data_IF_305322572321
#
_entry.id   IF_305322572321
#
_cell.length_a   1.000
_cell.length_b   1.000
_cell.length_c   1.000
_cell.angle_alpha   90.00
_cell.angle_beta   90.00
_cell.angle_gamma   90.00
#
_symmetry.space_group_name_H-M   'P 1'
#
loop_
_entity.id
_entity.type
_entity.pdbx_description
1 polymer ?
#
# COMPACT_ATOMS: atom_id res chain seq x y z
N UNK A 1 -23.82 -22.53 -28.81
CA UNK A 1 -23.50 -21.92 -27.74
C UNK A 1 -22.16 -21.31 -27.32
N UNK A 2 -22.33 -20.29 -27.62
CA UNK A 2 -20.73 -19.24 -27.55
C UNK A 2 -19.68 -19.78 -26.94
N UNK A 3 -18.62 -20.17 -26.65
CA UNK A 3 -17.42 -20.71 -26.17
C UNK A 3 -16.81 -19.48 -26.45
N UNK A 4 -17.05 -18.11 -25.64
CA UNK A 4 -15.73 -17.31 -25.60
C UNK A 4 -14.94 -17.36 -24.41
N UNK A 5 -13.44 -18.19 -25.38
CA UNK A 5 -12.55 -18.37 -25.01
C UNK A 5 -11.67 -17.30 -25.13
N UNK A 6 -12.05 -16.69 -23.88
CA UNK A 6 -10.87 -15.58 -23.84
C UNK A 6 -9.42 -16.30 -23.06
N UNK A 7 -8.67 -16.11 -24.23
CA UNK A 7 -7.71 -16.43 -24.36
C UNK A 7 -6.45 -16.00 -23.44
N UNK A 8 -6.73 -15.91 -21.75
CA UNK A 8 -5.97 -15.09 -20.64
C UNK A 8 -4.44 -15.92 -20.80
N UNK A 9 -3.53 -15.36 -21.31
CA UNK A 9 -2.18 -15.55 -20.69
C UNK A 9 -2.07 -16.47 -19.77
N UNK A 10 -1.26 -17.36 -19.26
CA UNK A 10 -0.94 -18.01 -18.06
C UNK A 10 -0.01 -17.02 -17.66
N UNK A 11 0.38 -16.15 -17.71
CA UNK A 11 1.08 -15.25 -17.08
C UNK A 11 0.38 -13.76 -16.32
N UNK A 12 -0.39 -13.47 -17.39
CA UNK A 12 -1.81 -12.66 -16.29
C UNK A 12 -2.48 -13.64 -15.29
N UNK A 13 -2.63 -14.58 -15.55
CA UNK A 13 -3.34 -15.13 -14.38
C UNK A 13 -2.31 -15.37 -12.98
N UNK A 14 -1.63 -15.76 -13.43
CA UNK A 14 -0.16 -16.04 -12.25
C UNK A 14 -0.15 -14.75 -11.47
N UNK A 15 0.15 -13.88 -12.21
CA UNK A 15 0.24 -11.97 -11.86
C UNK A 15 -1.17 -11.85 -10.95
N UNK A 16 -2.27 -12.21 -11.60
CA UNK A 16 -3.39 -11.85 -10.94
C UNK A 16 -3.27 -12.49 -9.27
N UNK A 17 -3.44 -13.49 -9.55
CA UNK A 17 -3.57 -14.65 -8.43
C UNK A 17 -2.33 -14.36 -7.10
N UNK A 18 -1.02 -13.81 -7.69
CA UNK A 18 -0.10 -13.41 -6.98
C UNK A 18 -0.05 -11.91 -6.24
N UNK A 19 -0.52 -11.08 -6.72
CA UNK A 19 -1.34 -9.69 -6.29
C UNK A 19 -2.64 -10.07 -5.22
N UNK A 20 -3.06 -11.06 -5.58
CA UNK A 20 -4.65 -11.47 -4.59
C UNK A 20 -4.34 -11.93 -2.96
N UNK A 21 -2.92 -12.36 -3.02
CA UNK A 21 -1.91 -12.84 -2.19
C UNK A 21 -1.77 -11.81 -1.13
N UNK A 22 -1.04 -10.80 -1.43
CA UNK A 22 -0.43 -9.66 -0.89
C UNK A 22 -1.45 -8.94 0.01
N UNK A 23 -0.13 -9.41 1.01
CA UNK A 23 -1.61 -7.78 2.30
C UNK A 23 -1.32 -6.30 1.60
N UNK A 24 -2.46 -5.97 1.31
CA UNK A 24 -2.54 -4.60 1.09
C UNK A 24 -1.76 -3.49 1.61
N UNK A 25 -2.37 -3.61 3.12
CA UNK A 25 -1.74 -2.78 4.20
C UNK A 25 -0.27 -3.00 4.26
N UNK A 26 0.47 -3.79 4.28
CA UNK A 26 1.94 -3.93 3.55
C UNK A 26 2.59 -3.35 2.73
N UNK A 27 1.38 -3.58 1.25
CA UNK A 27 1.95 -2.99 0.29
C UNK A 27 1.95 -1.60 0.09
N UNK A 28 0.76 -0.81 0.99
CA UNK A 28 0.20 0.70 0.84
C UNK A 28 1.83 1.41 1.87
N UNK A 29 1.81 0.66 2.83
CA UNK A 29 3.17 0.87 3.98
C UNK A 29 4.45 1.00 3.18
N UNK A 30 5.18 -0.27 2.37
CA UNK A 30 6.03 0.34 1.73
C UNK A 30 5.69 1.23 0.34
N UNK A 31 4.79 1.24 -0.09
CA UNK A 31 5.10 2.21 -1.31
C UNK A 31 5.12 3.76 -0.60
N UNK A 32 4.32 3.88 0.77
CA UNK A 32 4.03 4.94 1.46
C UNK A 32 5.66 5.95 1.36
N UNK A 33 6.58 4.47 2.20
CA UNK A 33 8.09 4.72 2.66
C UNK A 33 9.05 4.99 1.23
N UNK A 34 8.78 4.51 0.21
CA UNK A 34 9.94 4.15 -0.95
C UNK A 34 9.28 5.54 -1.76
N UNK A 35 8.39 6.39 -1.91
CA UNK A 35 8.07 7.70 -2.59
C UNK A 35 8.19 8.26 -1.42
N UNK A 36 7.89 8.47 -0.13
CA UNK A 36 7.89 9.74 0.71
C UNK A 36 9.08 9.63 0.77
N UNK A 37 9.98 9.28 1.42
CA UNK A 37 11.48 9.25 1.51
C UNK A 37 11.96 9.90 0.83
N UNK A 38 12.57 9.87 -1.06
CA UNK A 38 12.90 10.81 -1.43
C UNK A 38 12.46 12.26 -1.81
N UNK A 39 11.13 12.03 -1.89
CA UNK A 39 10.33 13.78 -1.92
C UNK A 39 10.57 14.43 -1.10
N UNK A 40 10.67 13.63 0.51
CA UNK A 40 10.36 14.75 1.44
C UNK A 40 12.05 15.16 1.59
N UNK A 41 12.65 14.30 1.50
CA UNK A 41 14.54 14.96 1.40
C UNK A 41 14.52 16.13 0.15
N UNK A 42 14.24 15.59 -0.83
CA UNK A 42 14.21 16.58 -1.95
C UNK A 42 13.84 17.68 -2.02
N UNK A 43 12.10 17.69 -1.87
CA UNK A 43 11.63 18.91 -1.55
C UNK A 43 11.15 19.89 -0.02
N UNK A 44 11.06 19.31 0.75
CA UNK A 44 11.15 19.58 1.98
C UNK A 44 12.32 19.92 2.74
N UNK A 45 13.07 18.78 2.83
CA UNK A 45 14.58 18.48 3.86
C UNK A 45 15.78 19.79 2.81
N UNK A 46 15.80 19.66 1.84
CA UNK A 46 16.50 19.73 0.64
C UNK A 46 16.30 21.39 1.24
N UNK A 47 15.30 21.84 0.48
CA UNK A 47 14.91 23.24 0.85
C UNK A 47 15.23 23.74 1.56
N UNK A 48 14.73 23.21 3.03
CA UNK A 48 14.85 23.96 4.63
C UNK A 48 16.47 23.99 4.48
N UNK A 49 17.20 22.87 4.22
CA UNK A 49 18.78 22.77 4.55
C UNK A 49 19.18 24.10 3.71
N UNK A 50 18.79 24.30 2.46
CA UNK A 50 19.23 25.38 1.62
C UNK A 50 18.56 26.38 1.83
N UNK A 51 17.36 26.71 2.16
CA UNK A 51 17.29 27.81 2.32
C UNK A 51 17.11 27.63 3.97
N UNK A 52 18.30 27.78 4.18
CA UNK A 52 18.99 28.07 5.67
C UNK A 52 18.15 29.36 6.28
N UNK A 53 17.82 30.29 5.76
CA UNK A 53 17.32 31.59 6.02
C UNK A 53 16.88 32.22 4.65
N UNK A 54 15.83 31.92 3.78
CA UNK A 54 14.80 33.13 2.89
C UNK A 54 14.88 34.00 3.70
N UNK A 55 14.06 33.96 5.13
CA UNK A 55 13.63 34.99 5.55
C UNK A 55 14.40 35.92 5.79
N UNK A 56 15.38 35.84 6.58
CA UNK A 56 16.95 36.63 6.64
C UNK A 56 17.64 36.69 5.62
N UNK A 57 17.95 35.84 4.33
CA UNK A 57 18.81 36.37 3.27
C UNK A 57 17.65 37.74 2.84
N UNK A 58 16.62 37.23 2.80
CA UNK A 58 15.53 38.27 1.60
C UNK A 58 15.81 39.93 3.17
N UNK A 59 15.79 39.91 4.32
CA UNK A 59 15.92 40.67 4.90
C UNK A 59 17.08 41.60 4.92
N UNK A 60 18.62 40.96 4.61
CA UNK A 60 19.98 40.68 4.68
C UNK A 60 19.24 41.88 3.26
N UNK A 61 18.99 41.64 1.70
CA UNK A 61 19.00 42.28 0.89
C UNK A 61 18.41 43.02 0.72
N UNK A 62 17.06 43.11 1.52
CA UNK A 62 15.95 44.19 1.53
C UNK A 62 16.91 45.29 2.41
N UNK A 63 17.84 45.23 3.50
CA UNK A 63 18.88 45.64 4.04
C UNK A 63 19.68 46.87 3.03
N UNK A 64 20.40 45.99 1.79
CA UNK A 64 20.86 46.67 0.94
C UNK A 64 19.83 47.66 -0.15
N UNK A 65 18.83 47.07 -0.28
CA UNK A 65 18.19 48.32 -0.70
C UNK A 65 17.72 49.44 0.46
N UNK A 66 17.73 49.29 1.08
CA UNK A 66 17.44 50.77 2.06
C UNK A 66 18.19 51.38 3.06
N UNK A 67 19.72 50.74 2.19
CA UNK A 67 20.66 51.29 2.56
C UNK A 67 22.06 51.09 3.56
N UNK A 68 21.78 49.96 3.84
CA UNK A 68 22.72 48.83 5.01
C UNK A 68 23.66 48.89 4.07
N UNK A 69 24.85 48.59 4.36
CA UNK A 69 26.33 47.94 3.74
C UNK A 69 26.88 46.94 4.89
N UNK A 70 27.38 45.52 4.25
CA UNK A 70 28.06 44.87 5.05
C UNK A 70 29.24 45.54 6.18
N UNK A 71 28.95 45.40 7.40
CA UNK A 71 29.68 45.69 8.58
C UNK A 71 31.09 45.19 8.83
N UNK A 72 31.52 44.08 8.00
CA UNK A 72 32.70 43.41 7.97
C UNK A 72 33.18 43.54 6.90
N UNK A 73 32.95 44.39 5.67
CA UNK A 73 33.23 45.02 4.98
C UNK A 73 34.34 46.34 5.48
N UNK A 74 34.07 47.08 5.99
CA UNK A 74 35.17 48.03 6.12
C UNK A 74 34.52 48.34 7.82
N UNK A 75 34.92 47.43 8.86
CA UNK A 75 34.98 47.44 10.13
C UNK A 75 35.84 48.30 10.95
N UNK A 76 36.13 49.45 10.22
CA UNK A 76 36.83 50.98 11.04
C UNK A 76 36.01 52.19 10.65
N UNK A 77 34.67 51.84 9.73
CA UNK A 77 33.65 52.97 9.16
C UNK A 77 32.35 52.66 10.07
N UNK A 78 31.97 51.48 10.70
CA UNK A 78 30.64 51.38 11.24
C UNK A 78 30.44 52.83 12.26
N UNK A 79 29.21 52.67 12.24
CA UNK A 79 28.68 53.85 13.44
C UNK A 79 27.80 53.00 14.16
N UNK A 80 28.09 53.04 15.57
CA UNK A 80 27.46 52.75 16.45
C UNK A 80 26.42 53.75 17.54
N UNK A 81 24.79 53.77 17.90
CA UNK A 81 24.43 54.37 18.26
C UNK A 81 24.81 54.66 19.87
N UNK A 82 25.26 55.68 20.14
CA UNK A 82 25.42 55.88 21.69
C UNK A 82 23.86 55.51 22.76
N UNK A 83 22.83 55.97 22.01
CA UNK A 83 21.77 56.09 23.05
C UNK A 83 20.97 55.73 21.75
N UNK A 84 19.15 55.45 22.14
CA UNK A 84 18.59 55.08 21.53
C UNK A 84 17.49 56.44 20.70
N UNK A 85 17.35 56.49 19.51
CA UNK A 85 16.48 57.47 19.28
C UNK A 85 15.51 57.97 19.29
N UNK A 86 15.44 59.10 19.65
CA UNK A 86 14.68 59.93 20.44
C UNK A 86 13.98 60.82 19.94
N UNK A 87 13.08 62.01 20.78
CA UNK A 87 12.92 63.05 20.35
C UNK A 87 13.62 64.06 19.73
N UNK A 88 14.32 64.20 20.34
CA UNK A 88 15.60 65.40 20.92
C UNK A 88 16.61 65.31 19.85
N UNK A 89 16.71 63.91 19.32
CA UNK A 89 18.03 63.36 18.52
C UNK A 89 17.63 63.03 17.25
N UNK A 90 16.37 62.87 16.73
CA UNK A 90 15.66 62.65 15.04
C UNK A 90 16.10 64.05 14.49
N UNK A 91 16.93 64.88 14.97
CA UNK A 91 16.69 66.41 13.78
C UNK A 91 17.93 66.56 13.69
N UNK A 92 19.00 65.89 14.44
CA UNK A 92 20.35 65.66 14.07
C UNK A 92 20.93 64.11 14.24
N UNK A 93 20.92 62.91 13.51
CA UNK A 93 20.93 61.62 14.02
C UNK A 93 22.47 61.56 13.87
N UNK A 94 23.37 62.29 13.40
CA UNK A 94 24.61 62.20 13.21
C UNK A 94 25.15 62.52 14.46
N UNK A 95 24.89 63.45 15.25
CA UNK A 95 25.23 63.75 16.70
C UNK A 95 25.59 62.61 17.63
N UNK A 96 24.85 61.88 17.18
CA UNK A 96 24.30 60.51 18.19
C UNK A 96 24.86 59.15 17.97
N UNK A 97 25.83 58.86 17.13
CA UNK A 97 26.66 57.65 16.34
C UNK A 97 28.29 58.11 16.53
N UNK A 98 29.24 56.74 16.96
CA UNK A 98 30.41 57.00 17.31
C UNK A 98 30.92 55.91 16.12
N UNK A 99 32.18 56.16 15.75
CA UNK A 99 32.97 54.62 14.98
C UNK A 99 33.26 54.21 15.93
N UNK A 100 33.11 52.54 16.06
CA UNK A 100 33.08 51.97 16.65
C UNK A 100 33.31 50.16 15.75
N UNK A 101 34.54 49.62 16.09
CA UNK A 101 34.65 48.08 15.56
C UNK A 101 33.44 47.68 15.85
N UNK A 102 32.79 46.61 14.65
CA UNK A 102 31.68 45.53 14.81
C UNK A 102 31.58 45.12 16.26
N UNK A 103 30.25 44.75 16.54
CA UNK A 103 30.66 44.00 17.69
C UNK A 103 30.58 42.36 17.09
N UNK A 104 31.07 41.41 17.63
CA UNK A 104 31.39 39.87 17.05
C UNK A 104 29.45 39.69 17.18
N UNK A 105 28.62 40.43 17.62
CA UNK A 105 27.14 40.18 17.80
C UNK A 105 26.57 40.69 16.37
N UNK A 106 25.89 39.33 16.24
CA UNK A 106 25.05 38.54 15.37
C UNK A 106 24.31 39.98 13.69
N UNK A 107 24.64 40.84 13.53
CA UNK A 107 23.59 41.70 12.64
C UNK A 107 23.27 41.12 11.44
N UNK A 108 22.19 41.17 11.17
CA UNK A 108 21.79 40.25 9.92
C UNK A 108 22.70 40.53 8.59
N UNK A 109 23.19 41.83 8.66
CA UNK A 109 23.94 42.31 7.58
C UNK A 109 25.63 41.73 7.50
N UNK A 110 26.11 40.64 7.98
CA UNK A 110 26.99 40.26 7.49
C UNK A 110 27.14 39.93 6.39
N UNK A 111 28.64 39.82 5.67
CA UNK A 111 28.50 39.36 4.29
C UNK A 111 28.81 37.68 4.64
N UNK A 112 28.88 36.99 5.34
CA UNK A 112 28.27 35.61 5.43
C UNK A 112 27.23 35.23 6.23
N UNK A 113 26.03 34.82 5.66
CA UNK A 113 24.66 34.44 6.33
C UNK A 113 25.49 33.42 7.25
N UNK A 114 25.50 33.14 8.96
CA UNK A 114 25.48 32.56 9.57
C UNK A 114 24.22 31.90 9.64
N UNK A 115 24.31 30.41 9.86
CA UNK A 115 23.13 29.74 10.82
C UNK A 115 22.35 30.30 11.77
N UNK A 116 21.35 31.31 11.56
CA UNK A 116 20.60 31.79 13.31
C UNK A 116 19.66 31.04 13.04
N UNK A 117 18.95 31.21 14.71
CA UNK A 117 18.02 30.46 14.67
C UNK A 117 16.19 30.84 14.84
N UNK A 118 17.30 32.71 14.19
CA UNK A 118 16.04 33.61 14.24
C UNK A 118 16.39 34.39 13.35
N UNK A 119 15.21 34.68 12.30
CA UNK A 119 15.11 36.00 11.23
C UNK A 119 15.25 37.53 11.94
N UNK A 120 15.05 37.65 13.24
CA UNK A 120 14.44 39.10 13.57
C UNK A 120 16.00 39.87 13.44
N UNK A 121 15.86 41.07 13.13
CA UNK A 121 16.45 42.23 13.46
C UNK A 121 17.22 42.47 15.01
N UNK A 122 18.52 42.72 14.59
CA UNK A 122 19.31 42.76 16.31
C UNK A 122 18.72 44.32 16.53
N UNK A 123 20.17 44.37 17.75
CA UNK A 123 19.64 45.84 18.19
C UNK A 123 20.39 46.88 17.60
N UNK A 124 21.45 46.34 16.67
CA UNK A 124 22.64 47.17 15.81
C UNK A 124 21.33 47.93 15.00
N UNK A 125 21.42 46.50 14.33
CA UNK A 125 20.20 46.24 12.93
C UNK A 125 19.33 47.82 12.67
N UNK A 126 18.38 47.22 14.10
CA UNK A 126 17.68 48.37 14.53
C UNK A 126 17.60 50.23 14.80
N UNK A 127 19.18 49.97 15.36
CA UNK A 127 19.48 51.48 15.58
C UNK A 127 20.04 51.95 14.26
N UNK A 128 20.54 51.19 13.39
CA UNK A 128 21.00 52.02 11.99
C UNK A 128 20.02 52.04 11.21
N UNK A 129 18.65 50.99 11.87
CA UNK A 129 17.44 51.75 10.73
C UNK A 129 16.60 52.99 11.22
N UNK A 130 17.30 53.15 12.87
CA UNK A 130 16.43 54.11 12.97
C UNK A 130 17.15 55.45 13.05
N UNK A 131 18.82 55.24 12.64
CA UNK A 131 19.89 56.34 12.29
C UNK A 131 19.29 56.79 10.89
N UNK A 132 19.28 55.87 9.85
CA UNK A 132 18.71 55.91 8.06
C UNK A 132 17.66 56.37 8.27
N UNK A 133 16.56 56.58 8.85
CA UNK A 133 15.11 56.59 8.89
C UNK A 133 14.78 57.33 10.69
N UNK A 134 15.21 58.01 10.96
CA UNK A 134 14.79 58.63 12.32
C UNK A 134 13.38 59.35 12.44
N UNK A 135 13.00 58.45 13.59
CA UNK A 135 11.72 59.11 13.94
C UNK A 135 11.72 59.66 15.25
N UNK A 136 11.11 61.17 15.55
CA UNK A 136 11.24 61.52 16.77
C UNK A 136 10.47 61.40 17.91
N UNK A 137 9.32 60.23 17.52
CA UNK A 137 8.35 59.34 18.44
C UNK A 137 9.43 58.36 19.04
N UNK A 138 9.17 58.18 20.59
CA UNK A 138 9.99 57.25 20.99
C UNK A 138 9.98 55.83 20.67
N UNK A 139 11.37 55.44 20.36
CA UNK A 139 11.31 54.47 19.25
C UNK A 139 11.07 53.00 20.06
N UNK A 140 11.42 51.69 19.24
CA UNK A 140 11.21 50.48 19.87
C UNK A 140 13.14 50.62 20.43
N UNK A 141 13.01 50.31 21.73
CA UNK A 141 14.01 50.09 22.59
C UNK A 141 14.93 48.73 22.47
N UNK A 142 14.20 47.44 21.66
CA UNK A 142 14.41 46.39 21.54
C UNK A 142 13.79 45.74 20.76
N UNK A 143 14.35 45.30 19.47
CA UNK A 143 13.28 44.48 18.18
C UNK A 143 12.45 43.47 18.55
N UNK A 144 11.11 43.94 18.07
CA UNK A 144 9.59 42.77 18.27
C UNK A 144 9.80 41.88 17.20
N UNK A 145 10.12 40.39 17.60
CA UNK A 145 10.37 39.47 16.46
C UNK A 145 9.25 38.51 16.61
N UNK A 146 7.94 39.61 15.74
CA UNK A 146 7.03 38.58 15.50
C UNK A 146 6.78 37.72 14.65
N UNK A 147 7.22 36.77 14.80
CA UNK A 147 7.19 35.74 13.59
C UNK A 147 5.81 34.87 13.60
N UNK A 148 5.11 34.96 12.46
CA UNK A 148 4.16 34.95 12.30
C UNK A 148 3.86 33.22 12.31
N UNK A 149 3.12 32.41 12.45
CA UNK A 149 3.23 31.10 12.67
C UNK A 149 2.55 30.24 10.98
N UNK A 150 3.74 30.56 10.34
CA UNK A 150 3.38 30.40 8.88
C UNK A 150 3.10 28.39 8.59
N UNK A 151 1.71 28.10 8.27
CA UNK A 151 1.46 26.43 8.00
C UNK A 151 2.11 26.11 6.41
N UNK A 152 3.08 26.79 5.91
CA UNK A 152 3.59 26.59 4.56
C UNK A 152 4.18 25.32 4.77
N UNK A 153 4.86 24.90 5.57
CA UNK A 153 5.70 23.38 5.69
C UNK A 153 4.73 22.50 5.45
N UNK A 154 3.81 22.57 6.04
CA UNK A 154 2.34 21.24 6.37
C UNK A 154 1.57 21.22 4.58
N UNK A 155 1.56 22.68 4.01
CA UNK A 155 1.09 22.77 2.61
C UNK A 155 1.73 22.02 2.21
N UNK A 156 3.09 22.69 2.23
CA UNK A 156 4.41 21.45 0.91
C UNK A 156 3.68 19.98 1.56
N UNK A 157 4.13 19.99 2.52
CA UNK A 157 4.03 18.29 2.54
C UNK A 157 3.06 18.00 2.03
N UNK A 158 1.62 18.13 2.88
CA UNK A 158 0.56 17.73 1.91
C UNK A 158 0.55 17.85 0.01
N UNK A 159 0.95 19.12 -0.51
CA UNK A 159 0.59 18.68 -1.66
C UNK A 159 1.78 18.16 -2.32
N UNK A 160 3.40 17.78 -1.86
CA UNK A 160 4.02 16.66 -2.15
C UNK A 160 3.77 15.20 -2.71
N UNK A 161 3.45 15.31 -1.31
CA UNK A 161 3.44 13.92 -0.66
C UNK A 161 2.12 13.35 -0.07
N UNK A 162 1.11 14.23 0.50
CA UNK A 162 -0.19 13.59 0.73
C UNK A 162 -0.71 13.53 -0.13
N UNK A 163 -1.32 14.66 -1.65
CA UNK A 163 -1.96 14.05 -2.37
C UNK A 163 -1.64 13.09 -3.36
N UNK A 164 -0.10 12.83 -3.66
CA UNK A 164 -0.19 12.00 -4.59
C UNK A 164 -0.15 10.65 -4.57
N UNK A 165 -0.07 10.38 -3.03
CA UNK A 165 -0.05 9.07 -2.32
C UNK A 165 -1.83 9.05 -1.85
N UNK A 166 -2.47 9.89 -1.52
CA UNK A 166 -3.66 9.52 -1.55
C UNK A 166 -4.77 8.98 -3.11
N UNK A 167 -4.13 9.94 -3.91
CA UNK A 167 -5.05 9.29 -5.32
C UNK A 167 -3.99 7.79 -6.19
N UNK A 168 -2.86 7.59 -5.37
CA UNK A 168 -2.27 6.24 -5.72
C UNK A 168 -2.96 5.09 -5.05
N UNK A 169 -3.43 5.17 -3.82
CA UNK A 169 -4.16 4.65 -2.87
C UNK A 169 -5.46 4.41 -3.56
N UNK A 170 -6.01 5.25 -3.37
CA UNK A 170 -7.42 5.09 -4.39
C UNK A 170 -7.52 4.19 -5.05
N UNK A 171 -6.52 4.91 -6.44
CA UNK A 171 -6.63 3.32 -7.46
C UNK A 171 -6.13 2.55 -7.17
N UNK A 172 -5.59 2.57 -6.35
CA UNK A 172 -4.63 0.36 -6.15
C UNK A 172 -6.10 -0.22 -5.46
N UNK A 173 -6.65 0.86 -4.53
CA UNK A 173 -8.24 0.34 -3.67
C UNK A 173 -9.03 0.01 -4.93
N UNK A 174 -9.57 0.28 -5.60
CA UNK A 174 -10.54 0.11 -6.59
C UNK A 174 -9.82 -1.07 -7.82
N UNK A 175 -8.61 -0.81 -8.48
CA UNK A 175 -8.28 -2.16 -8.66
C UNK A 175 -8.07 -3.48 -8.41
N UNK A 176 -7.65 -3.55 -6.69
CA UNK A 176 -7.26 -4.52 -5.66
C UNK A 176 -9.12 -4.92 -5.52
N UNK A 177 -9.93 -4.06 -5.48
CA UNK A 177 -11.43 -4.23 -4.90
C UNK A 177 -12.28 -5.40 -6.36
N UNK A 178 -11.76 -4.86 -7.77
CA UNK A 178 -12.22 -5.33 -9.01
C UNK A 178 -11.41 -6.58 -9.03
N UNK A 179 -10.25 -6.65 -8.91
CA UNK A 179 -10.07 -8.06 -8.97
C UNK A 179 -10.21 -8.81 -8.16
N UNK A 180 -10.40 -8.91 -6.75
CA UNK A 180 -10.90 -9.18 -5.73
C UNK A 180 -12.25 -9.69 -6.15
N UNK A 181 -13.26 -9.38 -6.57
CA UNK A 181 -14.64 -9.38 -6.84
C UNK A 181 -14.23 -10.24 -8.42
N UNK A 182 -13.82 -10.20 -9.25
CA UNK A 182 -13.60 -11.14 -10.05
C UNK A 182 -13.03 -12.57 -9.92
N UNK A 183 -12.39 -12.45 -9.20
CA UNK A 183 -11.64 -13.65 -8.17
C UNK A 183 -12.94 -14.64 -7.60
N UNK A 184 -13.67 -13.93 -7.09
CA UNK A 184 -14.77 -13.77 -6.09
C UNK A 184 -15.64 -14.62 -7.31
N UNK A 185 -15.86 -14.40 -7.75
CA UNK A 185 -17.02 -14.54 -9.15
C UNK A 185 -16.38 -15.69 -9.75
N UNK A 186 -14.73 -16.42 -10.22
CA UNK A 186 -14.22 -17.27 -10.88
C UNK A 186 -14.19 -18.30 -9.41
N UNK A 187 -13.73 -18.56 -8.06
CA UNK A 187 -14.49 -19.40 -6.98
C UNK A 187 -15.76 -19.65 -7.34
N UNK A 188 -16.77 -19.27 -6.93
CA UNK A 188 -17.98 -19.45 -7.22
C UNK A 188 -18.22 -20.47 -8.43
N UNK A 189 -18.06 -19.80 -9.93
CA UNK A 189 -17.76 -20.83 -11.09
C UNK A 189 -17.52 -22.08 -10.78
N UNK A 190 -16.33 -21.87 -10.23
CA UNK A 190 -15.12 -23.51 -9.94
C UNK A 190 -16.15 -24.41 -8.88
N UNK A 191 -16.58 -23.64 -8.12
CA UNK A 191 -17.68 -24.54 -7.03
C UNK A 191 -18.96 -25.20 -7.64
N UNK A 192 -19.61 -24.24 -8.55
CA UNK A 192 -20.70 -24.55 -9.12
C UNK A 192 -20.62 -26.06 -9.68
N UNK A 193 -18.86 -25.69 -10.51
CA UNK A 193 -18.65 -26.75 -11.32
C UNK A 193 -18.43 -27.97 -11.35
N UNK A 194 -17.68 -27.80 -9.25
CA UNK A 194 -17.18 -29.09 -9.10
C UNK A 194 -18.28 -29.77 -8.26
N UNK A 195 -19.65 -29.15 -7.64
CA UNK A 195 -20.85 -29.72 -7.44
C UNK A 195 -21.28 -30.26 -8.41
N UNK A 196 -21.80 -29.66 -9.39
CA UNK A 196 -22.17 -30.53 -10.62
C UNK A 196 -21.39 -31.74 -10.93
N UNK A 197 -20.17 -31.75 -10.69
CA UNK A 197 -19.58 -32.73 -11.36
C UNK A 197 -19.45 -34.14 -10.41
N UNK A 198 -19.83 -33.71 -9.01
CA UNK A 198 -19.75 -35.05 -8.25
C UNK A 198 -21.04 -34.96 -7.87
N UNK A 199 -22.21 -34.45 -8.54
CA UNK A 199 -23.55 -34.98 -8.30
C UNK A 199 -23.78 -36.07 -10.05
N UNK A 200 -22.74 -35.56 -10.44
CA UNK A 200 -23.15 -36.74 -12.00
C UNK A 200 -21.72 -38.12 -11.89
N UNK A 201 -21.20 -37.41 -11.08
CA UNK A 201 -20.23 -38.77 -10.46
C UNK A 201 -21.67 -39.85 -9.90
N UNK A 202 -21.67 -39.28 -8.53
CA UNK A 202 -22.64 -40.17 -7.86
C UNK A 202 -23.93 -40.53 -8.85
N UNK A 203 -24.66 -40.01 -9.48
CA UNK A 203 -25.88 -40.36 -10.39
C UNK A 203 -25.24 -41.63 -11.53
N UNK A 204 -23.97 -41.50 -11.93
CA UNK A 204 -23.32 -42.44 -12.76
C UNK A 204 -23.34 -43.72 -11.66
N UNK A 205 -22.66 -43.75 -10.58
CA UNK A 205 -22.91 -44.52 -9.42
C UNK A 205 -23.89 -45.08 -8.83
N UNK A 206 -24.72 -44.68 -8.94
CA UNK A 206 -26.39 -45.00 -8.70
C UNK A 206 -26.97 -45.73 -9.81
N UNK A 207 -26.76 -45.02 -10.81
CA UNK A 207 -27.60 -46.16 -12.00
C UNK A 207 -26.98 -47.36 -12.04
N UNK A 208 -25.11 -47.58 -11.97
CA UNK A 208 -24.43 -48.81 -12.17
C UNK A 208 -25.32 -49.59 -10.76
N UNK A 209 -25.27 -49.05 -10.02
CA UNK A 209 -25.66 -49.80 -8.77
C UNK A 209 -27.88 -50.96 -9.22
N UNK A 210 -28.19 -49.77 -9.57
CA UNK A 210 -29.60 -50.26 -10.01
C UNK A 210 -29.48 -51.00 -11.15
N UNK A 211 -28.37 -50.62 -12.41
CA UNK A 211 -28.19 -51.66 -13.32
C UNK A 211 -27.92 -53.40 -13.09
N UNK A 212 -27.22 -53.60 -11.98
CA UNK A 212 -26.37 -54.14 -11.61
C UNK A 212 -27.76 -55.33 -10.91
N UNK A 213 -28.11 -54.50 -10.02
CA UNK A 213 -29.48 -55.34 -9.58
C UNK A 213 -30.72 -55.62 -10.03
N UNK A 214 -30.64 -55.46 -11.27
CA UNK A 214 -31.72 -55.33 -12.63
C UNK A 214 -30.87 -56.72 -13.21
N UNK A 215 -29.74 -56.55 -13.53
CA UNK A 215 -29.25 -58.25 -14.38
C UNK A 215 -29.58 -59.20 -13.01
N UNK A 216 -29.07 -59.29 -12.10
CA UNK A 216 -29.12 -60.11 -10.70
C UNK A 216 -30.25 -60.93 -10.74
N UNK A 217 -31.60 -59.78 -10.86
CA UNK A 217 -33.03 -60.25 -10.54
C UNK A 217 -33.19 -61.22 -12.12
N UNK A 218 -33.44 -60.92 -13.57
CA UNK A 218 -33.26 -61.07 -14.32
C UNK A 218 -32.58 -62.41 -14.70
N UNK A 219 -31.10 -62.71 -14.60
CA UNK A 219 -30.53 -63.99 -13.67
C UNK A 219 -31.79 -64.81 -13.20
N UNK A 220 -31.91 -64.62 -11.85
CA UNK A 220 -32.47 -64.99 -10.97
C UNK A 220 -33.66 -65.73 -11.19
N UNK A 221 -34.61 -64.85 -12.55
CA UNK A 221 -35.79 -65.38 -12.80
C UNK A 221 -35.81 -66.53 -13.69
N UNK A 222 -34.48 -66.25 -14.66
CA UNK A 222 -34.95 -67.11 -15.74
C UNK A 222 -34.15 -68.11 -15.11
N UNK A 223 -33.55 -68.34 -14.23
CA UNK A 223 -32.91 -69.63 -13.13
C UNK A 223 -34.12 -70.61 -13.11
N UNK A 224 -35.10 -69.40 -12.18
CA UNK A 224 -36.43 -70.41 -11.83
C UNK A 224 -37.15 -70.75 -12.71
N UNK A 225 -37.25 -70.40 -13.75
CA UNK A 225 -38.30 -70.09 -15.09
C UNK A 225 -37.27 -71.95 -15.86
N UNK A 226 -35.79 -71.56 -16.03
CA UNK A 226 -35.40 -73.44 -16.57
C UNK A 226 -35.35 -74.56 -15.11
N UNK A 227 -35.29 -73.85 -14.06
CA UNK A 227 -35.46 -75.30 -13.01
C UNK A 227 -36.98 -75.62 -13.04
N UNK A 228 -37.96 -74.44 -13.22
CA UNK A 228 -39.69 -75.35 -13.27
C UNK A 228 -39.48 -75.69 -14.04
N UNK A 229 -38.84 -75.39 -15.70
CA UNK A 229 -38.70 -76.69 -16.80
C UNK A 229 -38.14 -77.85 -16.71
N UNK A 230 -36.58 -77.79 -15.53
CA UNK A 230 -36.19 -79.23 -15.39
C UNK A 230 -37.41 -80.30 -14.45
N UNK A 231 -37.85 -79.17 -13.80
CA UNK A 231 -39.12 -80.36 -12.78
C UNK A 231 -40.07 -80.74 -14.12
N UNK A 232 -40.58 -80.05 -14.82
CA UNK A 232 -42.08 -80.78 -16.32
C UNK A 232 -40.75 -81.79 -16.55
N UNK A 233 -40.16 -81.68 -17.27
CA UNK A 233 -39.15 -82.58 -17.99
C UNK A 233 -38.85 -83.85 -16.99
N UNK A 234 -38.48 -83.48 -15.52
CA UNK A 234 -38.02 -84.97 -14.58
C UNK A 234 -38.99 -85.52 -14.54
N UNK A 235 -40.84 -84.83 -14.57
CA UNK A 235 -42.14 -85.52 -14.14
C UNK A 235 -42.51 -86.43 -15.75
N UNK A 236 -42.14 -86.04 -16.96
CA UNK A 236 -42.16 -86.67 -18.41
C UNK A 236 -41.37 -87.64 -18.30
N UNK A 237 -39.90 -88.01 -18.08
CA UNK A 237 -38.79 -88.68 -17.81
C UNK A 237 -39.55 -90.03 -16.66
N UNK A 238 -39.75 -89.89 -15.55
CA UNK A 238 -40.35 -90.73 -14.63
C UNK A 238 -41.95 -91.52 -14.95
N UNK A 239 -42.38 -90.93 -16.43
CA UNK A 239 -43.28 -91.42 -17.30
C UNK A 239 -42.84 -92.90 -18.03
N UNK A 240 -41.98 -92.75 -18.37
CA UNK A 240 -41.28 -93.95 -19.36
C UNK A 240 -39.59 -94.53 -18.78
N UNK A 241 -39.96 -95.31 -17.64
CA UNK A 241 -38.60 -95.81 -17.07
C UNK A 241 -39.14 -97.43 -17.70
N UNK A 242 -38.49 -98.42 -18.28
CA UNK A 242 -38.79 -99.49 -18.40
C UNK A 242 -38.13 -100.78 -16.99
N UNK A 243 -38.71 -101.53 -17.01
CA UNK A 243 -38.60 -102.22 -15.53
C UNK A 243 -37.12 -103.09 -15.90
N UNK A 244 -36.21 -102.78 -15.16
CA UNK A 244 -35.01 -103.80 -14.38
C UNK A 244 -34.08 -104.38 -15.60
N UNK A 245 -32.42 -103.96 -15.56
CA UNK A 245 -32.02 -105.14 -15.42
C UNK A 245 -30.74 -105.02 -14.12
N UNK A 246 -30.10 -105.41 -13.07
CA UNK A 246 -29.38 -105.45 -11.60
C UNK A 246 -28.12 -105.72 -13.16
N UNK A 247 -27.19 -105.12 -12.00
CA UNK A 247 -26.09 -106.14 -11.81
C UNK A 247 -24.60 -105.17 -11.16
N UNK A 248 -24.92 -105.65 -10.14
CA UNK A 248 -23.77 -105.21 -8.96
C UNK A 248 -22.05 -105.03 -9.78
N UNK A 249 -21.60 -104.00 -9.11
CA UNK A 249 -20.12 -103.53 -9.35
C UNK A 249 -19.98 -102.88 -7.90
N UNK A 250 -19.23 -103.38 -6.83
CA UNK A 250 -18.62 -103.27 -5.94
C UNK A 250 -17.12 -102.54 -6.14
N UNK A 251 -16.75 -101.30 -5.25
CA UNK A 251 -15.72 -100.74 -4.77
C UNK A 251 -15.10 -99.56 -4.06
N UNK A 252 -14.35 -99.78 -3.35
CA UNK A 252 -14.26 -99.18 -1.69
C UNK A 252 -14.06 -97.74 -2.05
N UNK A 253 -13.90 -97.27 -0.55
CA UNK A 253 -12.98 -95.47 -0.32
C UNK A 253 -11.90 -95.54 -0.33
N UNK A 254 -11.41 -94.15 -0.70
CA UNK A 254 -10.12 -93.77 -0.45
C UNK A 254 -10.53 -92.28 0.59
N UNK A 255 -9.87 -92.30 1.51
CA UNK A 255 -9.27 -91.17 2.81
C UNK A 255 -8.88 -89.49 1.90
N UNK A 256 -9.63 -88.78 2.50
CA UNK A 256 -8.90 -87.94 3.21
C UNK A 256 -7.53 -87.21 3.18
N UNK A 257 -6.56 -86.30 2.85
CA UNK A 257 -7.00 -84.95 4.08
C UNK A 257 -6.38 -83.75 3.27
N UNK A 258 -6.81 -82.44 3.97
CA UNK A 258 -5.80 -81.52 4.53
C UNK A 258 -5.30 -80.57 3.63
N UNK A 259 -6.11 -79.21 3.65
CA UNK A 259 -5.63 -78.02 3.61
C UNK A 259 -6.06 -76.90 3.61
#
# INVERSE_FOLDING_TARGET
ASHHTYCRSKAVARMLAYLAHINLSLLLFAMFWAFAAPIFYERVFLPCWDCYDFEATMAHEIGHAIGFNHPDNLPNMNLIANSPMGANICDDPLMHVALSQPSMEDSIMFSMTKHRSRTCLTKDDLEGLDFLYPSCSPGLANPKCVKQRSHSGYLRLMVAIGFPYTIVTFCLLILMSAVRSIQKRQVKQLQEEVVAHKARAKWKQGVQEVLKRRVKRGVTQNLQSIVGMGRLCATFAKAQEPRGHQRAAERKPLQSPGG
#
